data_IF_957973660196
#
_entry.id   IF_957973660196
#
_cell.length_a   1.000
_cell.length_b   1.000
_cell.length_c   1.000
_cell.angle_alpha   90.00
_cell.angle_beta   90.00
_cell.angle_gamma   90.00
#
_symmetry.space_group_name_H-M   'P 1'
#
loop_
_entity.id
_entity.type
_entity.pdbx_description
1 polymer ?
#
# COMPACT_ATOMS: atom_id res chain seq x y z
N UNK A 1 -1.58 13.37 -39.66
CA UNK A 1 -0.03 12.56 -39.69
C UNK A 1 -0.17 11.24 -39.94
N UNK A 2 0.23 10.53 -40.93
CA UNK A 2 0.42 9.38 -41.27
C UNK A 2 1.21 8.30 -40.45
N UNK A 3 0.88 7.60 -39.68
CA UNK A 3 1.53 7.04 -38.44
C UNK A 3 2.34 5.75 -39.10
N UNK A 4 3.42 5.96 -39.02
CA UNK A 4 4.40 4.37 -39.77
C UNK A 4 4.58 3.79 -38.50
N UNK A 5 4.15 2.60 -38.40
CA UNK A 5 4.62 1.26 -37.83
C UNK A 5 5.89 0.80 -37.92
N UNK A 6 6.92 0.07 -37.30
CA UNK A 6 8.00 -0.72 -37.06
C UNK A 6 7.33 -2.27 -37.45
N UNK A 7 8.46 -2.80 -38.76
CA UNK A 7 7.81 -3.75 -39.30
C UNK A 7 9.01 -4.67 -38.99
N UNK A 8 9.29 -5.83 -38.69
CA UNK A 8 10.54 -6.81 -38.33
C UNK A 8 10.97 -7.41 -39.33
N UNK A 9 11.67 -7.71 -40.50
CA UNK A 9 11.76 -8.62 -41.68
C UNK A 9 12.30 -10.08 -41.48
N UNK A 10 11.37 -11.19 -41.42
CA UNK A 10 11.79 -12.57 -41.27
C UNK A 10 12.29 -13.17 -42.32
N UNK A 11 12.75 -14.38 -41.73
CA UNK A 11 13.82 -15.26 -42.77
C UNK A 11 13.17 -15.16 -44.01
N UNK A 12 13.57 -14.66 -45.21
CA UNK A 12 13.55 -15.01 -46.26
C UNK A 12 12.65 -14.17 -46.99
N UNK A 13 12.42 -13.09 -45.62
CA UNK A 13 11.41 -11.92 -46.94
C UNK A 13 12.04 -10.80 -47.90
N UNK A 14 11.87 -10.72 -48.58
CA UNK A 14 12.92 -9.60 -49.50
C UNK A 14 11.76 -8.39 -49.95
N UNK A 15 12.06 -7.30 -50.24
CA UNK A 15 11.74 -5.91 -50.64
C UNK A 15 10.45 -5.96 -51.31
N UNK A 16 10.55 -7.34 -52.03
CA UNK A 16 9.17 -7.33 -53.45
C UNK A 16 8.51 -8.13 -52.59
N UNK A 17 8.54 -9.15 -51.59
CA UNK A 17 7.47 -10.00 -51.28
C UNK A 17 6.43 -9.11 -50.32
N UNK A 18 7.42 -8.13 -49.44
CA UNK A 18 6.84 -7.79 -48.70
C UNK A 18 5.67 -6.08 -49.29
N UNK A 19 6.78 -6.08 -50.36
CA UNK A 19 6.16 -5.04 -50.95
C UNK A 19 4.29 -5.16 -51.69
N UNK A 20 4.55 -6.87 -51.93
CA UNK A 20 3.30 -7.60 -52.56
C UNK A 20 2.25 -7.81 -51.59
N UNK A 21 2.78 -8.14 -50.54
CA UNK A 21 2.06 -8.26 -49.20
C UNK A 21 1.37 -7.06 -48.77
N UNK A 22 2.37 -6.20 -48.68
CA UNK A 22 1.33 -4.80 -48.27
C UNK A 22 0.80 -3.88 -49.71
N UNK A 23 0.66 -4.83 -50.66
CA UNK A 23 -0.29 -4.32 -51.65
C UNK A 23 0.38 -2.61 -52.29
N UNK A 24 1.67 -2.48 -52.04
CA UNK A 24 2.09 -1.20 -52.77
C UNK A 24 3.24 -2.08 -53.76
N UNK A 25 3.87 -0.91 -54.46
CA UNK A 25 4.91 -0.90 -55.32
C UNK A 25 6.69 -0.75 -54.19
N UNK A 26 7.39 -1.79 -54.64
CA UNK A 26 8.83 -1.94 -53.95
C UNK A 26 9.74 -0.52 -53.66
N UNK A 27 9.07 1.00 -54.62
CA UNK A 27 9.77 2.31 -54.19
C UNK A 27 9.11 3.08 -53.37
N UNK A 28 7.89 2.77 -53.27
CA UNK A 28 6.71 3.27 -52.27
C UNK A 28 6.99 2.64 -51.36
N UNK A 29 7.31 1.56 -50.68
CA UNK A 29 7.66 0.94 -49.22
C UNK A 29 9.14 1.81 -49.04
N UNK A 30 9.86 1.68 -50.22
CA UNK A 30 11.39 2.16 -50.02
C UNK A 30 11.19 3.43 -49.82
N UNK A 31 10.39 4.35 -50.04
CA UNK A 31 10.50 6.20 -49.76
C UNK A 31 10.06 5.90 -48.74
N UNK A 32 8.87 5.20 -48.21
CA UNK A 32 8.19 5.56 -46.95
C UNK A 32 9.08 5.04 -45.66
N UNK A 33 9.59 4.48 -45.67
CA UNK A 33 10.70 3.76 -44.53
C UNK A 33 11.66 4.86 -44.73
N UNK A 34 12.26 5.81 -45.81
CA UNK A 34 13.38 6.39 -46.19
C UNK A 34 13.46 7.65 -45.20
N UNK A 35 11.51 7.87 -45.52
CA UNK A 35 11.13 9.60 -45.05
C UNK A 35 11.08 9.43 -43.89
N UNK A 36 10.75 7.91 -43.07
CA UNK A 36 10.53 8.24 -41.68
C UNK A 36 11.36 7.85 -40.96
N UNK A 37 12.52 6.96 -41.29
CA UNK A 37 13.81 6.57 -40.67
C UNK A 37 14.50 7.54 -39.71
N UNK A 38 15.24 7.80 -38.60
CA UNK A 38 15.12 8.79 -37.75
C UNK A 38 16.87 8.89 -38.01
N UNK A 39 17.74 7.72 -38.42
CA UNK A 39 19.38 8.03 -38.99
C UNK A 39 19.21 7.61 -40.38
N UNK A 40 19.87 8.39 -41.04
CA UNK A 40 20.22 8.39 -42.70
C UNK A 40 21.15 6.77 -42.30
N UNK A 41 21.32 6.50 -41.88
CA UNK A 41 22.31 5.17 -42.14
C UNK A 41 21.49 4.06 -41.50
N UNK A 42 20.05 4.47 -41.22
CA UNK A 42 19.07 3.56 -41.56
C UNK A 42 18.34 3.66 -42.65
N UNK A 43 18.44 3.88 -43.72
CA UNK A 43 17.72 4.01 -45.00
C UNK A 43 18.27 2.75 -45.97
N UNK A 44 17.25 2.27 -46.58
CA UNK A 44 17.46 0.68 -47.01
C UNK A 44 17.26 1.64 -48.69
N UNK A 45 18.32 0.55 -49.60
CA UNK A 45 18.16 0.31 -50.97
C UNK A 45 17.25 -0.33 -51.11
N UNK A 46 17.32 -1.47 -52.12
CA UNK A 46 16.48 -2.73 -52.80
C UNK A 46 17.24 -3.72 -51.97
N UNK A 47 17.87 -3.66 -51.21
CA UNK A 47 17.89 -5.45 -50.61
C UNK A 47 17.67 -4.87 -48.68
N UNK A 48 17.45 -6.00 -48.03
CA UNK A 48 17.02 -5.66 -46.55
C UNK A 48 17.63 -7.27 -46.38
N UNK A 49 17.43 -7.42 -45.23
CA UNK A 49 18.01 -8.65 -44.24
C UNK A 49 16.96 -9.25 -43.07
N UNK A 50 17.43 -10.31 -42.62
CA UNK A 50 16.47 -10.52 -41.48
C UNK A 50 16.92 -10.21 -39.99
N UNK A 51 15.82 -9.29 -39.85
CA UNK A 51 15.77 -8.28 -38.07
C UNK A 51 16.39 -6.71 -38.90
N UNK A 52 15.83 -6.70 -40.00
CA UNK A 52 16.00 -4.82 -40.47
C UNK A 52 14.73 -4.52 -40.31
N UNK A 53 14.45 -3.33 -39.69
CA UNK A 53 13.49 -2.97 -38.79
C UNK A 53 13.05 -1.77 -40.23
N UNK A 54 11.99 -1.88 -40.68
CA UNK A 54 11.25 -1.15 -41.53
C UNK A 54 10.18 -0.28 -41.05
N UNK A 55 10.10 1.02 -41.55
CA UNK A 55 8.81 1.40 -41.11
C UNK A 55 7.97 1.72 -42.29
N UNK A 56 6.40 0.97 -42.03
CA UNK A 56 5.64 0.80 -42.61
C UNK A 56 4.21 1.87 -42.60
N UNK A 57 3.58 2.10 -43.30
CA UNK A 57 2.19 2.65 -43.16
C UNK A 57 1.59 2.11 -42.50
N UNK A 58 0.48 2.26 -41.72
CA UNK A 58 -0.09 1.33 -40.72
C UNK A 58 -1.29 0.90 -41.21
N UNK A 59 -2.18 1.52 -42.32
CA UNK A 59 -2.97 1.05 -42.95
C UNK A 59 -2.58 -0.18 -44.53
N UNK A 60 -1.36 -0.55 -44.33
CA UNK A 60 -0.75 -1.51 -45.33
C UNK A 60 -0.09 -2.58 -44.45
N UNK A 61 -0.12 -2.75 -43.10
CA UNK A 61 0.00 -3.67 -42.55
C UNK A 61 -0.97 -4.68 -42.87
N UNK A 62 -0.92 -6.05 -43.06
CA UNK A 62 -1.52 -7.53 -42.57
C UNK A 62 -2.76 -7.38 -41.65
N UNK A 63 -4.01 -7.53 -41.80
CA UNK A 63 -4.67 -7.22 -40.40
C UNK A 63 -4.48 -8.08 -39.39
N UNK A 64 -3.93 -9.44 -39.72
CA UNK A 64 -3.86 -10.26 -38.63
C UNK A 64 -2.61 -10.22 -37.83
N UNK A 65 -1.38 -9.11 -38.49
CA UNK A 65 -0.13 -8.80 -37.95
C UNK A 65 -0.74 -7.55 -36.89
N UNK A 66 -1.53 -6.64 -37.41
CA UNK A 66 -2.40 -5.13 -36.48
C UNK A 66 -2.59 -6.23 -35.02
N UNK A 67 -3.80 -7.24 -35.66
CA UNK A 67 -4.57 -7.88 -34.47
C UNK A 67 -3.34 -8.52 -33.39
N UNK A 68 -2.47 -9.09 -34.07
CA UNK A 68 -1.59 -9.74 -32.88
C UNK A 68 -0.91 -8.42 -32.03
N UNK A 69 -0.25 -7.47 -32.56
CA UNK A 69 0.22 -6.13 -31.83
C UNK A 69 -0.66 -5.72 -30.60
N UNK A 70 -2.05 -5.38 -31.32
CA UNK A 70 -3.22 -5.00 -30.29
C UNK A 70 -3.10 -6.04 -29.07
N UNK A 71 -3.23 -7.02 -29.24
CA UNK A 71 -3.24 -8.53 -28.27
C UNK A 71 -2.41 -8.26 -27.60
N UNK A 72 -0.64 -8.32 -28.00
CA UNK A 72 0.35 -8.12 -27.61
C UNK A 72 0.22 -7.20 -26.30
N UNK A 73 -0.03 -6.03 -26.52
CA UNK A 73 -0.16 -4.47 -25.81
C UNK A 73 -1.55 -4.50 -24.76
N UNK A 74 -3.00 -5.47 -25.01
CA UNK A 74 -3.33 -5.29 -23.95
C UNK A 74 -3.13 -6.24 -23.20
N UNK A 75 -2.33 -7.41 -23.23
CA UNK A 75 -1.33 -8.23 -22.49
C UNK A 75 -0.49 -7.93 -21.15
N UNK A 76 0.53 -7.08 -22.20
CA UNK A 76 1.24 -6.13 -21.24
C UNK A 76 0.66 -4.85 -20.54
N UNK A 77 -0.27 -4.34 -20.91
CA UNK A 77 -1.03 -3.48 -19.79
C UNK A 77 -1.48 -4.09 -19.13
N UNK A 78 -2.29 -5.61 -19.24
CA UNK A 78 -2.87 -6.31 -18.30
C UNK A 78 -1.40 -6.98 -17.20
N UNK A 79 -0.79 -7.18 -17.32
CA UNK A 79 0.68 -7.90 -16.76
C UNK A 79 1.04 -6.55 -15.69
N UNK A 80 0.86 -5.03 -16.40
CA UNK A 80 1.68 -3.97 -15.56
C UNK A 80 0.90 -3.55 -14.79
N UNK A 81 -0.56 -4.06 -14.65
CA UNK A 81 -1.42 -3.00 -13.81
C UNK A 81 -1.72 -4.49 -12.76
N UNK A 82 -1.29 -5.99 -13.12
CA UNK A 82 -1.22 -7.20 -12.16
C UNK A 82 -0.15 -6.69 -11.09
N UNK A 83 1.24 -6.29 -11.51
CA UNK A 83 2.57 -6.05 -11.03
C UNK A 83 2.22 -4.72 -9.96
N UNK A 84 1.43 -3.61 -10.47
CA UNK A 84 1.42 -2.86 -9.53
C UNK A 84 0.51 -2.95 -8.24
N UNK A 85 -0.51 -3.67 -9.25
CA UNK A 85 -1.33 -4.46 -7.17
C UNK A 85 -0.49 -5.20 -6.75
N UNK A 86 0.19 -5.90 -7.17
CA UNK A 86 0.88 -6.65 -6.39
C UNK A 86 1.82 -6.32 -5.05
N UNK A 87 2.35 -4.98 -6.51
CA UNK A 87 3.49 -3.91 -5.09
C UNK A 87 2.70 -3.46 -4.00
N UNK A 88 1.94 -2.76 -4.25
CA UNK A 88 0.80 -2.04 -3.69
C UNK A 88 0.34 -3.17 -2.54
N UNK A 89 -0.10 -4.14 -2.66
CA UNK A 89 -0.92 -5.12 -1.75
C UNK A 89 0.80 -5.30 -0.83
N UNK A 90 2.11 -5.65 -1.09
CA UNK A 90 2.96 -5.95 -0.93
C UNK A 90 3.49 -4.89 0.22
N UNK A 91 3.18 -3.37 -0.22
CA UNK A 91 3.70 -2.50 0.51
C UNK A 91 2.62 -1.81 1.71
N UNK A 92 1.31 -2.47 1.20
CA UNK A 92 0.06 -2.00 2.47
C UNK A 92 1.28 -3.29 3.47
N UNK A 93 1.28 -4.56 3.35
CA UNK A 93 1.39 -5.74 4.11
C UNK A 93 2.61 -4.97 5.02
N UNK A 94 3.35 -4.69 4.28
CA UNK A 94 4.72 -4.52 4.78
C UNK A 94 4.58 -3.25 6.50
N UNK A 95 3.79 -2.10 5.31
CA UNK A 95 3.30 -1.12 6.91
C UNK A 95 2.60 -1.65 7.78
N UNK A 96 1.62 -2.27 7.79
CA UNK A 96 0.69 -2.93 8.75
C UNK A 96 1.59 -4.06 9.59
N UNK A 97 2.09 -5.06 9.29
CA UNK A 97 3.66 -5.69 9.78
C UNK A 97 3.94 -5.14 11.23
N UNK A 98 3.98 -6.21 11.91
CA UNK A 98 4.60 -5.47 13.69
C UNK A 98 3.61 -4.31 13.99
N UNK A 99 2.81 -4.02 14.07
CA UNK A 99 1.37 -2.84 13.94
C UNK A 99 1.22 -3.34 15.34
N UNK A 100 0.92 -2.84 16.35
CA UNK A 100 -0.53 -3.17 17.75
C UNK A 100 -1.70 -2.81 17.29
N UNK A 101 -2.58 -3.69 17.44
CA UNK A 101 -3.96 -3.55 17.59
C UNK A 101 -4.64 -2.71 18.44
N UNK A 102 -5.50 -1.98 18.32
CA UNK A 102 -6.35 -1.03 18.98
C UNK A 102 -7.36 -1.14 20.38
N UNK A 103 -7.10 -1.52 21.20
CA UNK A 103 -8.18 -1.43 22.32
C UNK A 103 -8.77 -0.77 22.78
N UNK A 104 -9.81 -1.14 23.60
CA UNK A 104 -10.68 -0.56 24.81
C UNK A 104 -9.82 0.93 25.55
N UNK A 105 -9.87 1.95 25.60
CA UNK A 105 -9.03 2.81 26.34
C UNK A 105 -7.99 3.42 25.46
N UNK A 106 -7.71 2.99 24.44
CA UNK A 106 -6.37 3.82 23.42
C UNK A 106 -6.77 5.10 23.76
N UNK A 107 -5.34 5.80 23.80
CA UNK A 107 -5.44 6.95 23.85
C UNK A 107 -5.61 7.75 22.22
N UNK A 108 -5.96 8.78 21.88
CA UNK A 108 -6.27 9.18 20.40
C UNK A 108 -5.95 11.06 20.36
N UNK A 109 -5.36 11.39 19.53
CA UNK A 109 -5.26 12.92 19.43
C UNK A 109 -5.67 13.37 18.29
N UNK A 110 -6.36 14.36 18.26
CA UNK A 110 -6.70 15.55 16.76
C UNK A 110 -5.83 15.87 16.65
N UNK A 111 -5.28 16.75 15.25
CA UNK A 111 -4.39 17.29 14.96
C UNK A 111 -4.78 18.76 15.60
N UNK A 112 -5.83 18.87 15.16
CA UNK A 112 -6.44 20.61 15.46
C UNK A 112 -7.15 20.83 17.27
N UNK A 113 -7.15 19.58 17.62
CA UNK A 113 -7.25 19.97 19.04
C UNK A 113 -6.49 19.68 20.44
N UNK A 114 -6.39 19.77 21.77
CA UNK A 114 -5.54 20.09 22.78
C UNK A 114 -5.31 19.39 23.22
N UNK A 115 -6.68 18.51 23.69
CA UNK A 115 -6.37 17.37 24.32
C UNK A 115 -6.72 15.76 23.85
N UNK A 116 -6.25 14.91 24.30
CA UNK A 116 -6.06 13.34 24.07
C UNK A 116 -7.56 13.14 24.57
N UNK A 117 -8.41 12.46 23.89
CA UNK A 117 -9.53 11.39 24.13
C UNK A 117 -9.10 9.97 24.22
N UNK A 118 -9.93 9.14 24.87
CA UNK A 118 -10.05 7.80 25.44
C UNK A 118 -11.13 7.17 24.44
N UNK A 119 -10.76 6.48 23.20
CA UNK A 119 -11.47 5.42 22.53
C UNK A 119 -12.47 4.80 22.84
N UNK A 120 -13.51 4.76 22.73
CA UNK A 120 -14.71 3.64 23.25
C UNK A 120 -15.02 2.58 22.68
N UNK A 121 -15.17 0.97 22.65
CA UNK A 121 -15.21 0.16 21.70
C UNK A 121 -16.67 -0.30 22.21
N UNK A 122 -17.77 0.28 21.27
CA UNK A 122 -19.58 -0.34 21.62
C UNK A 122 -19.90 -1.02 20.28
N UNK A 123 -19.18 -1.75 19.38
CA UNK A 123 -19.09 -2.33 18.26
C UNK A 123 -19.60 -3.33 18.55
N UNK A 124 -18.99 -4.25 19.54
CA UNK A 124 -18.86 -6.03 20.17
C UNK A 124 -18.18 -5.74 21.57
N UNK A 125 -18.55 -6.97 22.16
CA UNK A 125 -18.13 -7.39 22.87
C UNK A 125 -17.22 -8.83 23.50
N UNK A 126 -17.07 -9.62 22.27
CA UNK A 126 -16.50 -10.67 21.77
C UNK A 126 -15.04 -11.30 21.72
N UNK A 127 -14.20 -9.85 20.72
CA UNK A 127 -12.69 -10.14 20.73
C UNK A 127 -11.56 -9.41 22.20
N UNK A 128 -11.11 -10.33 22.91
CA UNK A 128 -10.25 -9.39 23.67
C UNK A 128 -8.69 -9.48 23.41
N UNK A 129 -7.96 -8.35 23.47
CA UNK A 129 -6.87 -8.66 23.61
C UNK A 129 -6.19 -8.42 25.26
N UNK A 130 -4.83 -8.24 25.71
CA UNK A 130 -4.37 -8.08 26.90
C UNK A 130 -5.38 -8.31 28.09
N UNK A 131 -5.98 -9.28 28.46
CA UNK A 131 -6.94 -9.60 29.28
C UNK A 131 -6.17 -10.25 30.91
N UNK A 132 -5.26 -9.95 31.21
CA UNK A 132 -4.56 -10.52 32.17
C UNK A 132 -5.06 -9.58 33.76
N UNK A 133 -5.40 -8.20 33.32
CA UNK A 133 -6.06 -7.39 34.45
C UNK A 133 -7.39 -6.99 34.08
N UNK A 134 -7.62 -6.46 32.83
CA UNK A 134 -8.94 -5.72 32.49
C UNK A 134 -9.30 -6.55 30.69
N UNK A 135 -10.52 -6.85 30.61
CA UNK A 135 -10.93 -7.10 29.41
C UNK A 135 -10.71 -6.14 28.40
N UNK A 136 -10.46 -5.97 27.67
CA UNK A 136 -10.23 -4.69 27.03
C UNK A 136 -10.02 -5.62 25.20
N UNK A 137 -11.69 -5.06 24.64
CA UNK A 137 -11.72 -4.97 23.49
C UNK A 137 -11.56 -4.59 22.15
N UNK A 138 -11.07 -5.37 21.18
CA UNK A 138 -10.42 -4.96 20.26
C UNK A 138 -11.35 -4.28 19.27
N UNK A 139 -10.51 -2.69 19.16
CA UNK A 139 -11.37 -1.62 18.62
C UNK A 139 -11.64 -2.20 16.96
N UNK A 140 -12.38 -1.74 16.39
CA UNK A 140 -12.88 -2.07 14.78
C UNK A 140 -13.19 -0.23 14.05
N UNK A 141 -13.12 -0.64 12.95
CA UNK A 141 -13.40 0.56 12.27
C UNK A 141 -14.47 1.25 12.41
N UNK A 142 -15.84 0.54 13.24
CA UNK A 142 -16.81 1.40 13.57
C UNK A 142 -16.95 2.11 14.79
N UNK A 143 -16.11 1.71 15.70
CA UNK A 143 -15.89 2.37 16.95
C UNK A 143 -15.28 4.06 16.83
N UNK A 144 -16.54 4.82 16.80
CA UNK A 144 -16.18 6.02 16.51
C UNK A 144 -16.95 6.99 17.84
N UNK A 145 -16.74 6.39 19.22
CA UNK A 145 -17.16 7.11 20.49
C UNK A 145 -15.71 6.85 21.24
N UNK A 146 -15.89 7.74 21.79
CA UNK A 146 -14.86 8.61 22.88
C UNK A 146 -16.09 8.27 24.45
N UNK A 147 -14.91 8.18 25.44
CA UNK A 147 -15.24 7.94 27.00
C UNK A 147 -15.84 9.75 26.94
N UNK A 148 -14.93 10.73 26.88
CA UNK A 148 -14.77 12.39 26.97
C UNK A 148 -16.59 12.59 26.45
N UNK A 149 -16.94 11.98 25.29
CA UNK A 149 -18.54 12.53 24.85
C UNK A 149 -17.80 13.06 23.51
N UNK A 150 -18.79 14.48 23.23
CA UNK A 150 -18.51 14.67 21.95
C UNK A 150 -17.32 16.02 21.84
N UNK A 151 -16.99 16.59 23.15
CA UNK A 151 -15.41 18.01 23.87
C UNK A 151 -14.71 17.40 24.10
N UNK A 152 -14.80 16.04 23.34
CA UNK A 152 -13.72 14.82 23.78
C UNK A 152 -12.40 15.91 23.55
N UNK A 153 -11.72 16.42 22.41
CA UNK A 153 -10.59 16.58 22.12
C UNK A 153 -10.06 18.26 22.57
N UNK A 154 -10.73 18.46 23.48
CA UNK A 154 -10.76 20.29 24.28
C UNK A 154 -11.15 21.04 23.66
N UNK A 155 -10.43 22.19 23.13
CA UNK A 155 -10.23 22.95 22.34
C UNK A 155 -9.98 22.74 20.88
N UNK A 156 -10.73 23.56 19.68
CA UNK A 156 -10.63 22.93 18.25
C UNK A 156 -10.05 24.32 17.51
N UNK A 157 -8.55 24.51 16.90
CA UNK A 157 -8.30 25.20 16.09
C UNK A 157 -8.82 25.66 15.32
N UNK A 158 -9.83 25.06 14.31
CA UNK A 158 -10.45 25.17 13.61
C UNK A 158 -11.57 25.96 13.67
N UNK A 159 -12.22 25.97 15.03
CA UNK A 159 -13.35 26.63 15.66
C UNK A 159 -12.85 27.78 16.38
N UNK A 160 -11.47 28.43 15.83
CA UNK A 160 -11.15 29.71 16.72
C UNK A 160 -11.08 29.34 18.52
N UNK A 161 -10.53 28.16 18.53
CA UNK A 161 -9.89 27.67 20.09
C UNK A 161 -11.57 27.34 20.99
N UNK A 162 -12.56 27.47 20.01
CA UNK A 162 -14.00 27.03 20.91
C UNK A 162 -13.93 25.36 21.42
N UNK A 163 -14.95 25.14 22.10
CA UNK A 163 -15.03 23.37 22.04
C UNK A 163 -15.36 22.98 21.20
N UNK A 164 -14.18 21.70 21.62
CA UNK A 164 -14.62 20.69 20.31
C UNK A 164 -15.97 19.77 20.09
N UNK A 165 -16.47 20.03 18.95
CA UNK A 165 -17.85 19.34 18.82
C UNK A 165 -17.67 18.28 17.31
N UNK A 166 -16.75 17.07 17.95
CA UNK A 166 -16.00 15.84 17.64
C UNK A 166 -17.38 15.37 16.43
N UNK A 167 -17.79 15.45 15.13
CA UNK A 167 -18.50 14.47 14.60
C UNK A 167 -17.53 13.62 13.41
N UNK A 168 -17.87 12.34 13.26
CA UNK A 168 -16.93 11.70 12.24
C UNK A 168 -17.45 11.59 10.86
N UNK A 169 -16.05 12.31 10.20
CA UNK A 169 -16.47 12.26 8.84
C UNK A 169 -16.65 11.19 8.05
N UNK A 170 -17.40 9.99 8.13
CA UNK A 170 -16.98 8.77 8.10
C UNK A 170 -16.13 7.29 9.11
N UNK A 171 -16.23 6.47 8.77
CA UNK A 171 -15.41 5.30 9.40
C UNK A 171 -13.81 5.38 9.47
N UNK A 172 -13.20 4.76 10.52
CA UNK A 172 -11.41 4.65 10.45
C UNK A 172 -11.07 4.25 9.37
N UNK A 173 -9.75 5.09 8.51
CA UNK A 173 -9.00 4.55 7.13
C UNK A 173 -7.75 3.54 7.98
N UNK A 174 -7.23 2.81 6.68
CA UNK A 174 -6.06 2.11 7.15
C UNK A 174 -6.27 0.82 8.22
N UNK A 175 -7.24 0.33 8.61
CA UNK A 175 -7.59 -0.65 9.21
C UNK A 175 -6.61 -2.12 8.90
N UNK A 176 -6.58 -3.35 10.04
CA UNK A 176 -6.05 -4.41 9.42
C UNK A 176 -7.16 -5.13 8.62
N UNK A 177 -7.02 -5.52 7.45
CA UNK A 177 -8.24 -6.15 6.83
C UNK A 177 -8.46 -7.58 6.97
N UNK A 178 -7.12 -8.01 7.02
CA UNK A 178 -6.74 -9.26 7.73
C UNK A 178 -7.50 -9.76 8.56
N UNK A 179 -7.53 -9.19 9.80
CA UNK A 179 -8.36 -9.46 10.94
C UNK A 179 -9.94 -8.58 10.89
N UNK A 180 -10.86 -9.61 11.16
CA UNK A 180 -12.32 -8.98 10.99
C UNK A 180 -12.96 -9.74 12.16
N UNK A 181 -13.44 -8.93 12.79
CA UNK A 181 -14.59 -9.41 14.28
C UNK A 181 -16.05 -8.56 13.75
N UNK A 182 -16.46 -9.64 13.85
CA UNK A 182 -17.74 -9.56 13.61
C UNK A 182 -18.14 -8.80 11.87
N UNK A 183 -17.24 -9.38 11.01
CA UNK A 183 -17.50 -8.50 9.37
C UNK A 183 -16.86 -7.26 9.82
N UNK A 184 -15.86 -6.91 10.43
CA UNK A 184 -15.64 -5.58 10.79
C UNK A 184 -14.16 -5.62 10.84
N UNK A 185 -13.60 -4.37 10.23
CA UNK A 185 -11.99 -4.69 10.58
C UNK A 185 -11.09 -4.35 11.92
N UNK A 186 -10.34 -4.67 12.16
CA UNK A 186 -9.85 -4.41 13.39
C UNK A 186 -8.74 -2.99 13.37
N UNK A 187 -8.52 -2.21 14.17
CA UNK A 187 -8.06 -1.08 13.94
C UNK A 187 -6.54 -1.24 14.39
N UNK A 188 -5.68 -0.66 13.81
CA UNK A 188 -4.05 -0.67 13.99
C UNK A 188 -3.56 0.19 14.33
N UNK A 189 -2.80 0.59 15.29
CA UNK A 189 -1.91 2.03 15.72
C UNK A 189 -1.63 3.23 15.09
N UNK A 190 -1.87 2.57 13.24
CA UNK A 190 -1.34 3.55 12.16
C UNK A 190 -2.95 4.07 11.43
N UNK A 191 -4.04 3.39 12.41
CA UNK A 191 -5.03 3.60 11.62
C UNK A 191 -5.42 5.54 12.13
N UNK A 192 -6.75 5.93 11.23
CA UNK A 192 -6.76 7.18 11.57
C UNK A 192 -7.77 7.52 11.41
N UNK A 193 -8.93 8.59 11.98
CA UNK A 193 -9.84 9.12 11.73
C UNK A 193 -10.22 10.79 10.79
N UNK A 194 -11.17 10.51 10.04
CA UNK A 194 -11.41 12.18 9.60
C UNK A 194 -12.44 12.57 11.00
N UNK A 195 -12.21 13.84 11.17
CA UNK A 195 -13.52 14.44 11.66
C UNK A 195 -13.99 15.24 10.82
N UNK A 196 -15.40 15.62 10.90
CA UNK A 196 -16.33 16.57 9.66
C UNK A 196 -15.55 18.13 9.77
N UNK A 197 -15.07 18.93 11.15
CA UNK A 197 -14.92 19.98 10.74
C UNK A 197 -13.37 20.11 10.50
N UNK A 198 -12.65 19.31 10.42
CA UNK A 198 -11.68 19.13 9.39
C UNK A 198 -10.36 18.71 10.21
N UNK A 199 -10.09 17.63 11.34
CA UNK A 199 -9.55 17.41 12.17
C UNK A 199 -9.03 15.90 11.45
N UNK A 200 -7.70 15.79 11.72
CA UNK A 200 -7.23 14.41 11.79
C UNK A 200 -6.90 13.70 13.09
N UNK A 201 -7.62 13.06 13.23
CA UNK A 201 -7.60 11.61 14.76
C UNK A 201 -6.67 10.99 14.56
N UNK A 202 -5.24 10.12 15.15
CA UNK A 202 -4.40 9.60 15.18
C UNK A 202 -4.85 8.77 16.63
N UNK A 203 -4.12 7.83 16.59
CA UNK A 203 -3.91 6.91 17.88
C UNK A 203 -2.77 7.30 18.24
N UNK A 204 -2.14 7.38 19.41
CA UNK A 204 -0.71 8.06 20.13
C UNK A 204 -0.84 6.85 21.27
N UNK A 205 -1.69 5.90 21.43
CA UNK A 205 -1.36 4.75 22.35
C UNK A 205 -2.57 3.50 21.93
N UNK A 206 -2.31 2.67 21.54
CA UNK A 206 -3.13 1.35 21.21
C UNK A 206 -3.96 0.72 22.55
N UNK A 207 -3.92 1.19 23.64
CA UNK A 207 -4.59 0.86 25.02
C UNK A 207 -3.78 -0.56 25.67
N UNK A 208 -3.14 -1.09 25.09
CA UNK A 208 -2.53 -2.65 25.32
C UNK A 208 -1.68 -2.10 26.91
N UNK A 209 -1.62 -2.78 27.38
CA UNK A 209 -0.40 -2.63 28.61
C UNK A 209 0.34 -4.23 28.84
N UNK A 210 1.75 -4.44 28.35
CA UNK A 210 2.01 -6.32 28.48
C UNK A 210 2.66 -5.37 30.46
N UNK A 211 2.61 -6.03 31.12
CA UNK A 211 3.08 -6.42 32.48
C UNK A 211 4.02 -7.89 32.38
N UNK A 212 4.95 -7.18 32.82
CA UNK A 212 6.27 -8.23 32.33
C UNK A 212 5.74 -9.06 33.95
N UNK A 213 5.10 -10.11 33.93
CA UNK A 213 5.46 -11.37 35.03
C UNK A 213 6.55 -12.18 34.77
N UNK A 214 6.69 -12.74 36.01
CA UNK A 214 7.75 -13.60 36.44
C UNK A 214 8.17 -14.79 35.40
N UNK A 215 7.13 -15.47 34.30
CA UNK A 215 7.52 -15.84 33.63
C UNK A 215 7.88 -15.63 32.30
N UNK A 216 7.68 -13.94 32.27
CA UNK A 216 8.24 -13.89 30.89
C UNK A 216 9.79 -13.23 31.13
N UNK A 217 9.77 -12.73 32.43
CA UNK A 217 11.19 -12.41 32.84
C UNK A 217 12.32 -13.97 32.72
N UNK A 218 11.61 -14.73 33.18
CA UNK A 218 12.40 -16.41 33.49
C UNK A 218 12.96 -16.44 31.81
N UNK A 219 11.74 -16.14 30.50
CA UNK A 219 11.81 -16.77 29.64
C UNK A 219 12.81 -16.04 28.67
N UNK A 220 12.94 -14.59 28.90
CA UNK A 220 14.11 -13.50 28.49
C UNK A 220 14.92 -14.19 28.23
N UNK A 221 15.66 -13.82 26.67
CA UNK A 221 16.79 -14.04 26.18
C UNK A 221 17.50 -12.94 26.71
N UNK A 222 19.04 -13.11 27.40
CA UNK A 222 19.32 -12.21 28.25
C UNK A 222 20.30 -11.14 26.80
N UNK A 223 20.83 -11.61 25.46
CA UNK A 223 21.46 -11.24 25.20
C UNK A 223 20.61 -9.96 24.25
N UNK A 224 19.39 -10.92 23.95
CA UNK A 224 18.59 -9.94 23.11
C UNK A 224 17.73 -8.40 24.11
N UNK A 225 17.60 -8.80 25.64
CA UNK A 225 17.52 -7.63 26.39
C UNK A 225 18.56 -6.71 26.60
N UNK A 226 20.01 -7.43 26.26
CA UNK A 226 20.89 -6.40 26.60
C UNK A 226 21.51 -5.82 25.04
N UNK A 227 20.50 -5.81 23.78
CA UNK A 227 20.32 -5.37 22.55
C UNK A 227 19.24 -4.11 22.56
N UNK A 228 18.54 -4.32 23.46
CA UNK A 228 17.38 -3.30 23.43
C UNK A 228 17.58 -2.48 24.95
N UNK A 229 18.25 -2.49 25.73
CA UNK A 229 18.43 -2.24 27.07
C UNK A 229 19.53 -2.13 27.70
N UNK A 230 21.03 -1.65 26.51
CA UNK A 230 21.96 -1.73 27.42
C UNK A 230 22.37 -1.41 28.99
N UNK A 231 23.10 -2.32 29.45
CA UNK A 231 23.41 -1.54 30.63
C UNK A 231 22.25 -2.23 31.43
N UNK A 232 21.19 -3.11 31.37
CA UNK A 232 20.18 -3.57 32.33
C UNK A 232 20.87 -5.01 32.39
N UNK A 233 21.44 -5.75 33.32
CA UNK A 233 21.99 -6.99 34.13
C UNK A 233 20.79 -7.86 34.39
N UNK A 234 19.94 -8.39 33.63
CA UNK A 234 19.05 -9.39 33.68
C UNK A 234 19.05 -10.18 34.62
N UNK A 235 20.02 -10.40 34.93
CA UNK A 235 20.22 -11.36 36.33
C UNK A 235 20.48 -10.93 37.33
N UNK A 236 20.41 -9.88 37.49
CA UNK A 236 20.40 -9.52 38.74
C UNK A 236 19.58 -8.27 39.16
N UNK A 237 18.51 -7.76 38.00
CA UNK A 237 17.09 -7.94 37.72
C UNK A 237 16.49 -8.73 38.40
N UNK A 238 16.48 -9.99 37.97
CA UNK A 238 15.71 -11.20 38.30
C UNK A 238 15.69 -11.54 39.66
N UNK A 239 17.03 -11.57 40.17
CA UNK A 239 17.39 -11.89 41.44
C UNK A 239 16.52 -11.30 42.87
N UNK A 240 16.95 -9.61 42.25
CA UNK A 240 16.27 -8.59 42.85
C UNK A 240 14.41 -8.70 42.84
N UNK A 241 13.81 -9.25 41.76
CA UNK A 241 12.48 -9.12 41.61
C UNK A 241 11.94 -10.33 42.44
N UNK A 242 12.49 -11.79 42.42
CA UNK A 242 12.84 -12.79 43.44
C UNK A 242 12.24 -12.50 44.70
N UNK A 243 13.51 -12.11 45.40
CA UNK A 243 13.76 -11.76 46.66
C UNK A 243 12.32 -10.52 47.45
N UNK A 244 11.64 -9.88 46.50
CA UNK A 244 10.84 -8.91 46.40
C UNK A 244 9.57 -9.59 46.38
N UNK A 245 9.21 -10.59 46.16
CA UNK A 245 7.89 -11.50 46.31
C UNK A 245 8.21 -12.25 47.62
N UNK A 246 8.75 -12.31 48.42
CA UNK A 246 9.42 -13.43 49.62
C UNK A 246 8.96 -12.62 50.66
N UNK A 247 8.79 -11.27 50.55
CA UNK A 247 8.75 -10.19 51.66
C UNK A 247 7.30 -10.19 52.08
#
# INVERSE_FOLDING_TARGET
MRKGLIYTVKKGETLQSLAEEFGISVDELRRFHNNWCEDIRDQIGYDIWEGKKLTVEKEKLPKEELQQRENEKIEEEKQQKQEQKEKEEETKRTEQDNKYYVVDGAKCLCDKGTNPATLKVTSHTKAIFNSKDEDKWVATLEDLQFKEGSSCFGSCKVKNNNPCTFAPAGKWQKPREKLKIMEKSALIETSYLMCSVGGKITIKHHGQSVKIGNSNLQRANAELMNQILPGLDLQEFQAEYDENIEA
#
